data_IF_116911287885
#
_entry.id   IF_116911287885
#
_cell.length_a   1.000
_cell.length_b   1.000
_cell.length_c   1.000
_cell.angle_alpha   90.00
_cell.angle_beta   90.00
_cell.angle_gamma   90.00
#
_symmetry.space_group_name_H-M   'P 1'
#
loop_
_entity.id
_entity.type
_entity.pdbx_description
1 polymer ?
#
# COMPACT_ATOMS: atom_id res chain seq x y z
N UNK A 1 -39.79 12.95 1.87
CA UNK A 1 -38.65 14.09 1.98
C UNK A 1 -37.74 13.03 3.32
N UNK A 2 -38.11 12.34 4.29
CA UNK A 2 -37.23 12.07 4.72
C UNK A 2 -36.49 10.46 4.05
N UNK A 3 -37.10 10.17 3.51
CA UNK A 3 -36.84 9.10 2.58
C UNK A 3 -35.27 9.39 1.32
N UNK A 4 -35.56 10.86 1.11
CA UNK A 4 -34.30 11.09 0.23
C UNK A 4 -33.12 11.74 0.73
N UNK A 5 -33.03 12.02 1.92
CA UNK A 5 -32.24 12.39 3.19
C UNK A 5 -31.48 11.22 3.55
N UNK A 6 -31.79 10.01 3.52
CA UNK A 6 -31.32 9.08 4.09
C UNK A 6 -30.70 7.97 2.53
N UNK A 7 -30.75 8.30 1.45
CA UNK A 7 -30.55 8.29 0.10
C UNK A 7 -29.09 9.01 -0.06
N UNK A 8 -29.33 10.04 0.15
CA UNK A 8 -28.43 10.91 0.20
C UNK A 8 -27.09 11.00 1.24
N UNK A 9 -27.52 10.62 2.55
CA UNK A 9 -26.25 10.39 3.18
C UNK A 9 -25.62 9.05 3.17
N UNK A 10 -26.31 7.85 2.79
CA UNK A 10 -25.24 6.75 2.16
C UNK A 10 -24.93 6.62 1.45
N UNK A 11 -25.00 7.15 0.18
CA UNK A 11 -24.10 7.61 -0.74
C UNK A 11 -22.99 8.16 -0.60
N UNK A 12 -23.38 9.73 0.21
CA UNK A 12 -22.10 10.16 0.49
C UNK A 12 -21.17 9.43 1.44
N UNK A 13 -21.55 8.01 2.26
CA UNK A 13 -20.64 7.39 3.12
C UNK A 13 -19.77 6.55 2.08
N UNK A 14 -20.19 6.30 0.98
CA UNK A 14 -19.84 4.95 -0.07
C UNK A 14 -19.00 5.93 -1.03
N UNK A 15 -18.94 7.66 -1.50
CA UNK A 15 -17.93 8.14 -2.23
C UNK A 15 -17.05 8.56 -0.95
N UNK A 16 -16.72 8.45 0.41
CA UNK A 16 -16.02 9.01 1.51
C UNK A 16 -15.32 7.75 1.75
N UNK A 17 -15.61 6.77 1.33
CA UNK A 17 -14.53 5.13 1.30
C UNK A 17 -14.01 5.50 0.29
N UNK A 18 -14.50 5.42 -0.78
CA UNK A 18 -13.81 5.41 -2.08
C UNK A 18 -12.78 6.42 -2.40
N UNK A 19 -12.70 7.80 -1.45
CA UNK A 19 -11.65 8.53 -1.39
C UNK A 19 -10.55 8.06 -0.38
N UNK A 20 -11.38 7.51 0.54
CA UNK A 20 -10.13 7.16 1.69
C UNK A 20 -9.22 6.01 1.38
N UNK A 21 -9.92 5.54 0.42
CA UNK A 21 -9.33 4.33 -0.42
C UNK A 21 -7.72 4.74 -1.19
N UNK A 22 -8.35 5.60 -2.00
CA UNK A 22 -7.85 6.05 -2.87
C UNK A 22 -6.70 6.54 -2.60
N UNK A 23 -6.80 8.14 -1.32
CA UNK A 23 -5.95 8.72 -0.37
C UNK A 23 -4.86 8.05 0.25
N UNK A 24 -5.14 6.56 0.68
CA UNK A 24 -4.16 5.39 1.57
C UNK A 24 -3.64 5.42 0.17
N UNK A 25 -3.76 4.30 -1.00
CA UNK A 25 -3.56 4.08 -1.77
C UNK A 25 -2.10 4.81 -2.44
N UNK A 26 -2.41 6.18 -2.66
CA UNK A 26 -1.65 7.02 -3.27
C UNK A 26 -0.52 6.88 -2.56
N UNK A 27 -0.69 7.36 -1.08
CA UNK A 27 0.46 7.64 0.22
C UNK A 27 0.98 6.09 0.25
N UNK A 28 0.42 5.05 0.26
CA UNK A 28 0.83 3.40 0.28
C UNK A 28 2.10 3.51 -1.00
N UNK A 29 1.71 4.01 -2.32
CA UNK A 29 2.58 3.83 -3.59
C UNK A 29 3.42 5.23 -3.80
N UNK A 30 3.36 6.18 -2.93
CA UNK A 30 4.79 7.00 -2.54
C UNK A 30 6.11 6.40 -1.72
N UNK A 31 5.38 5.85 -0.49
CA UNK A 31 6.49 5.31 0.30
C UNK A 31 7.11 4.00 0.12
N UNK A 32 6.38 3.24 -1.21
CA UNK A 32 6.74 1.99 -1.46
C UNK A 32 7.74 2.09 -2.40
N UNK A 33 7.77 3.31 -3.21
CA UNK A 33 8.27 4.16 -4.17
C UNK A 33 10.15 4.61 -4.00
N UNK A 34 9.58 4.91 -2.56
CA UNK A 34 10.42 5.51 -1.89
C UNK A 34 11.55 4.17 -1.40
N UNK A 35 11.28 3.31 -0.85
CA UNK A 35 11.73 2.19 -0.21
C UNK A 35 11.99 1.52 -1.43
N UNK A 36 11.70 1.41 -2.54
CA UNK A 36 12.81 0.87 -3.94
C UNK A 36 13.88 1.27 -3.93
N UNK A 37 13.65 2.93 -4.36
CA UNK A 37 14.94 4.00 -4.27
C UNK A 37 15.92 3.39 -3.13
N UNK A 38 15.55 3.80 -2.18
CA UNK A 38 16.93 3.21 -1.37
C UNK A 38 16.77 2.09 -0.87
N UNK A 39 16.28 1.22 -1.50
CA UNK A 39 16.48 -0.32 -1.53
C UNK A 39 17.89 -0.62 -2.61
N UNK A 40 17.83 0.34 -3.78
CA UNK A 40 18.81 0.24 -5.17
C UNK A 40 19.62 0.72 -4.74
N UNK A 41 19.64 1.79 -3.85
CA UNK A 41 21.06 2.43 -3.49
C UNK A 41 21.79 1.69 -2.48
N UNK A 42 21.10 0.79 -1.94
CA UNK A 42 21.78 0.06 -0.71
C UNK A 42 21.24 0.55 0.49
N UNK A 43 20.45 1.15 0.71
CA UNK A 43 20.44 1.74 2.00
C UNK A 43 19.51 1.17 3.01
N UNK A 44 19.36 0.17 3.62
CA UNK A 44 18.28 -1.02 3.94
C UNK A 44 17.83 -0.73 5.14
N UNK A 45 17.79 0.09 6.13
CA UNK A 45 17.39 1.19 7.34
C UNK A 45 15.97 1.78 6.87
N UNK A 46 16.81 3.11 6.14
CA UNK A 46 15.70 3.72 5.55
C UNK A 46 14.91 2.82 4.17
N UNK A 47 15.20 1.97 4.16
CA UNK A 47 14.01 1.46 2.78
C UNK A 47 13.09 0.76 4.07
N UNK A 48 13.69 0.06 4.85
CA UNK A 48 12.90 -0.88 5.70
C UNK A 48 11.65 0.11 6.48
N UNK A 49 12.41 1.52 6.75
CA UNK A 49 11.55 2.67 7.18
C UNK A 49 10.20 3.42 6.13
N UNK A 50 10.72 3.04 5.14
CA UNK A 50 9.28 3.27 3.91
C UNK A 50 8.37 2.51 3.81
N UNK A 51 9.31 1.12 3.69
CA UNK A 51 8.58 0.04 3.45
C UNK A 51 7.45 -0.11 4.85
N UNK A 52 8.00 -0.05 5.95
CA UNK A 52 6.91 0.28 7.36
C UNK A 52 5.46 0.83 6.94
N UNK A 53 6.13 2.44 6.67
CA UNK A 53 4.92 3.61 6.14
C UNK A 53 4.13 2.79 5.15
N UNK A 54 4.83 2.34 4.01
CA UNK A 54 3.71 1.92 2.98
C UNK A 54 2.71 0.94 3.33
N UNK A 55 3.35 -0.21 3.74
CA UNK A 55 2.91 -1.06 4.77
C UNK A 55 1.49 -0.49 5.63
N UNK A 56 1.69 0.40 6.67
CA UNK A 56 0.09 1.35 7.05
C UNK A 56 -0.61 1.37 6.02
N UNK A 57 -0.15 2.65 5.26
CA UNK A 57 -1.28 2.84 4.28
C UNK A 57 -1.73 1.58 3.55
N UNK A 58 -1.42 0.88 2.82
CA UNK A 58 -1.37 0.22 2.37
C UNK A 58 -2.79 -1.10 2.85
N UNK A 59 -2.38 -1.46 3.97
CA UNK A 59 -3.49 -2.15 5.15
C UNK A 59 -4.83 -1.19 5.50
N UNK A 60 -4.61 0.00 5.45
CA UNK A 60 -5.94 1.11 5.45
C UNK A 60 -6.92 1.42 4.11
N UNK A 61 -6.21 0.98 2.93
CA UNK A 61 -6.30 0.90 1.84
C UNK A 61 -6.95 -0.16 1.55
N UNK A 62 -6.84 -1.52 2.11
CA UNK A 62 -7.24 -2.71 1.51
C UNK A 62 -8.79 -2.72 2.33
N UNK A 63 -8.70 -2.27 3.86
CA UNK A 63 -10.36 -2.48 4.23
C UNK A 63 -11.42 -1.83 3.77
N UNK A 64 -10.83 -0.76 2.92
CA UNK A 64 -11.97 -0.19 1.98
C UNK A 64 -12.08 -0.57 0.76
N UNK A 65 -11.21 -1.25 0.50
CA UNK A 65 -11.25 -1.40 -1.12
C UNK A 65 -12.14 -2.67 -1.06
N UNK A 66 -12.89 -2.70 -2.46
CA UNK A 66 -13.77 -3.90 -3.04
C UNK A 66 -13.22 -4.23 -4.45
N UNK A 67 -13.67 -5.88 -4.24
CA UNK A 67 -13.18 -6.06 -6.00
C UNK A 67 -12.11 -6.67 -5.89
N UNK A 68 -11.79 -5.98 -7.28
CA UNK A 68 -10.57 -6.80 -8.25
C UNK A 68 -9.25 -5.84 -7.00
N UNK A 69 -9.59 -4.35 -6.97
CA UNK A 69 -8.62 -3.63 -5.92
C UNK A 69 -8.73 -4.10 -4.68
N UNK A 70 -9.49 -4.53 -3.65
CA UNK A 70 -8.67 -5.39 -2.53
C UNK A 70 -8.24 -6.52 -2.86
N UNK A 71 -8.43 -7.05 -4.26
CA UNK A 71 -7.38 -8.40 -4.05
C UNK A 71 -5.87 -7.81 -4.32
N UNK A 72 -5.70 -6.28 -5.26
CA UNK A 72 -4.28 -6.22 -5.51
C UNK A 72 -3.70 -5.25 -4.26
N UNK A 73 -4.60 -4.68 -3.46
CA UNK A 73 -3.91 -4.03 -1.99
C UNK A 73 -3.51 -4.97 -1.20
N UNK A 74 -4.51 -6.58 -0.96
CA UNK A 74 -4.42 -7.45 -0.05
C UNK A 74 -2.72 -8.40 -1.00
N UNK A 75 -2.47 -8.38 -1.80
CA UNK A 75 -1.28 -8.58 -2.51
C UNK A 75 0.23 -7.68 -1.76
N UNK A 76 -0.39 -6.71 -2.21
CA UNK A 76 0.54 -5.27 -1.94
C UNK A 76 0.88 -5.14 -0.59
N UNK A 77 0.15 -5.68 0.32
CA UNK A 77 -0.27 -5.90 2.07
C UNK A 77 0.95 -7.40 2.02
N UNK A 78 0.66 -8.16 1.52
CA UNK A 78 2.17 -9.12 1.53
C UNK A 78 3.49 -8.80 1.33
N UNK A 79 3.45 -8.70 -0.23
CA UNK A 79 4.82 -8.30 -0.13
C UNK A 79 5.40 -7.14 0.39
N UNK A 80 4.53 -6.37 0.56
CA UNK A 80 5.38 -5.14 1.79
C UNK A 80 5.56 -5.93 3.05
N UNK A 81 5.16 -6.73 3.66
CA UNK A 81 5.43 -7.93 5.08
C UNK A 81 6.67 -8.67 4.66
N UNK A 82 6.25 -9.33 3.04
CA UNK A 82 8.15 -9.89 3.15
C UNK A 82 9.26 -9.09 2.83
N UNK A 83 8.94 -7.99 2.45
CA UNK A 83 10.01 -6.66 1.79
C UNK A 83 10.56 -6.32 3.36
N UNK A 84 9.67 -6.01 4.08
CA UNK A 84 10.08 -5.58 5.64
C UNK A 84 11.21 -7.01 6.33
N UNK A 85 10.38 -8.04 6.36
CA UNK A 85 11.32 -9.26 6.61
C UNK A 85 12.42 -9.62 5.93
N UNK A 86 12.41 -9.24 4.75
CA UNK A 86 14.10 -9.61 4.36
C UNK A 86 14.67 -8.29 4.74
N UNK A 87 14.08 -6.75 5.23
CA UNK A 87 14.88 -5.77 5.46
C UNK A 87 15.57 -5.79 6.72
N UNK A 88 14.80 -6.21 7.87
CA UNK A 88 15.24 -6.87 9.28
C UNK A 88 16.04 -7.54 9.16
N UNK A 89 16.79 -8.54 8.42
CA UNK A 89 17.49 -8.92 8.28
C UNK A 89 18.86 -8.70 7.88
N UNK A 90 18.88 -7.63 7.13
CA UNK A 90 19.93 -6.85 7.02
C UNK A 90 21.04 -7.69 5.68
N UNK A 91 21.96 -6.94 5.24
CA UNK A 91 23.07 -7.08 3.94
C UNK A 91 21.93 -7.15 3.34
N UNK A 92 23.45 -6.98 1.83
CA UNK A 92 23.29 -6.90 0.83
C UNK A 92 22.43 -7.85 0.27
N UNK A 93 22.23 -9.21 0.32
CA UNK A 93 21.41 -9.62 -0.34
C UNK A 93 20.08 -10.08 0.56
N UNK A 94 19.77 -9.54 1.58
CA UNK A 94 18.23 -9.24 1.90
C UNK A 94 17.67 -7.90 2.05
N UNK A 95 18.75 -6.99 1.58
CA UNK A 95 18.39 -5.57 0.81
C UNK A 95 17.64 -5.78 -0.50
N UNK A 96 18.56 -6.48 -0.97
CA UNK A 96 18.34 -6.77 -2.54
C UNK A 96 16.80 -7.60 -2.67
N UNK A 97 16.78 -8.66 -1.82
CA UNK A 97 15.40 -9.44 -1.55
C UNK A 97 14.23 -8.43 -1.39
N UNK A 98 14.78 -7.70 -0.37
CA UNK A 98 13.51 -7.13 -0.05
C UNK A 98 13.05 -5.61 -1.06
N UNK A 99 13.84 -5.18 -1.69
CA UNK A 99 13.66 -3.89 -2.92
C UNK A 99 12.62 -4.87 -3.89
N UNK A 100 13.07 -6.23 -4.23
CA UNK A 100 12.01 -7.08 -5.71
C UNK A 100 10.99 -7.19 -4.99
N UNK A 101 10.56 -7.54 -3.48
CA UNK A 101 9.09 -7.54 -2.99
C UNK A 101 8.72 -6.15 -2.66
N UNK A 102 9.56 -5.12 -2.63
CA UNK A 102 9.04 -3.98 -2.82
C UNK A 102 8.29 -3.50 -4.11
N UNK A 103 9.05 -3.60 -5.08
CA UNK A 103 8.81 -3.72 -6.61
C UNK A 103 7.66 -4.08 -6.88
N UNK A 104 7.42 -5.35 -6.43
CA UNK A 104 6.37 -5.94 -6.23
C UNK A 104 4.76 -5.24 -5.59
N UNK A 105 4.78 -5.34 -4.91
CA UNK A 105 4.12 -4.07 -3.95
C UNK A 105 3.57 -2.76 -4.81
N UNK A 106 4.87 -2.39 -5.34
CA UNK A 106 4.49 -1.25 -6.01
C UNK A 106 3.67 -1.80 -7.31
N UNK A 107 3.66 -2.51 -7.62
CA UNK A 107 3.14 -2.97 -9.43
C UNK A 107 1.60 -3.74 -8.76
N UNK A 108 1.29 -4.11 -7.33
CA UNK A 108 -0.03 -4.21 -6.69
C UNK A 108 -0.94 -2.89 -6.67
N UNK A 109 0.26 -2.29 -5.80
CA UNK A 109 -0.71 -1.09 -5.57
C UNK A 109 -1.29 -0.04 -6.56
N UNK A 110 -0.53 -0.16 -7.66
CA UNK A 110 -0.67 0.52 -9.29
C UNK A 110 -2.35 -0.04 -9.69
N UNK A 111 -2.05 -0.76 -9.66
CA UNK A 111 -3.19 -2.26 -10.15
C UNK A 111 -4.59 -2.19 -9.31
N UNK A 112 -4.28 -2.13 -7.91
CA UNK A 112 -5.27 -1.51 -7.14
C UNK A 112 -6.29 -0.12 -7.36
N UNK A 113 -5.25 0.84 -7.03
CA UNK A 113 -5.25 2.20 -7.67
C UNK A 113 -6.06 2.38 -8.76
N UNK A 114 -6.71 1.91 -9.58
CA UNK A 114 -7.45 2.65 -10.16
C UNK A 114 -9.22 2.58 -10.28
#
# INVERSE_FOLDING_TARGET
MKKIILIGAALLVLVSSAVFAEKHADAALKQTQMAVERGKAGHGPIMLQHANEALIHAKKAAEVAKGESKTHMDAAVKSLESSIEHGKMGGAEHVEAATKAALEAEEHIKAGNQ
#
